data_IF_640032538518
#
_entry.id   IF_640032538518
#
_cell.length_a   1.000
_cell.length_b   1.000
_cell.length_c   1.000
_cell.angle_alpha   90.00
_cell.angle_beta   90.00
_cell.angle_gamma   90.00
#
_symmetry.space_group_name_H-M   'P 1'
#
loop_
_entity.id
_entity.type
_entity.pdbx_description
1 polymer ?
#
# COMPACT_ATOMS: atom_id res chain seq x y z
N UNK A 1 3.09 -28.05 -9.39
CA UNK A 1 4.36 -28.14 -8.38
C UNK A 1 4.70 -26.97 -9.43
N UNK A 2 5.31 -25.26 -8.43
CA UNK A 2 5.49 -24.28 -9.00
C UNK A 2 6.95 -24.21 -9.18
N UNK A 3 7.43 -23.70 -10.19
CA UNK A 3 8.93 -23.83 -10.78
C UNK A 3 9.52 -22.46 -10.65
N UNK A 4 9.64 -22.00 -9.31
CA UNK A 4 10.01 -20.45 -9.71
C UNK A 4 11.84 -19.66 -9.92
N UNK A 5 12.63 -21.07 -10.72
CA UNK A 5 13.76 -20.90 -10.70
C UNK A 5 14.63 -20.76 -12.30
N UNK A 6 13.99 -19.84 -12.92
CA UNK A 6 14.51 -19.55 -14.35
C UNK A 6 14.63 -20.81 -14.98
N UNK A 7 14.95 -22.07 -14.76
CA UNK A 7 16.12 -23.10 -15.77
C UNK A 7 15.03 -23.82 -16.87
N UNK A 8 15.69 -24.60 -16.96
CA UNK A 8 14.94 -25.18 -17.94
C UNK A 8 13.87 -25.98 -17.78
N UNK A 9 12.45 -26.45 -18.26
CA UNK A 9 11.81 -27.45 -18.09
C UNK A 9 12.48 -29.19 -18.13
N UNK A 10 13.83 -28.91 -18.99
CA UNK A 10 14.45 -30.68 -18.82
C UNK A 10 15.11 -30.53 -17.13
N UNK A 11 15.48 -29.39 -16.66
CA UNK A 11 15.71 -29.85 -15.38
C UNK A 11 14.51 -29.62 -13.88
N UNK A 12 13.81 -29.70 -14.66
CA UNK A 12 12.62 -29.40 -13.53
C UNK A 12 12.60 -31.23 -12.62
N UNK A 13 12.55 -30.82 -11.28
CA UNK A 13 12.77 -32.12 -10.63
C UNK A 13 11.37 -32.88 -10.98
N UNK A 14 11.52 -34.48 -10.72
CA UNK A 14 11.10 -35.50 -10.78
C UNK A 14 9.33 -35.73 -10.29
N UNK A 15 9.48 -34.78 -9.32
CA UNK A 15 8.02 -34.59 -8.42
C UNK A 15 7.55 -32.99 -8.90
N UNK A 16 8.12 -32.70 -10.29
CA UNK A 16 7.46 -31.10 -10.68
C UNK A 16 6.13 -31.83 -11.74
N UNK A 17 4.69 -31.36 -11.61
CA UNK A 17 3.61 -31.56 -12.78
C UNK A 17 4.45 -31.16 -13.95
N UNK A 18 4.52 -32.72 -14.97
CA UNK A 18 5.07 -32.06 -16.47
C UNK A 18 3.64 -33.24 -17.07
N UNK A 19 3.34 -32.23 -18.27
CA UNK A 19 2.35 -32.92 -19.31
C UNK A 19 2.64 -32.39 -20.76
N UNK A 20 3.04 -33.09 -21.24
CA UNK A 20 3.16 -32.78 -23.03
C UNK A 20 1.91 -33.21 -23.71
N UNK A 21 1.71 -32.43 -24.85
CA UNK A 21 0.69 -32.67 -25.42
C UNK A 21 0.53 -32.14 -27.42
N UNK A 22 1.16 -32.72 -28.10
CA UNK A 22 1.00 -32.71 -29.23
C UNK A 22 -0.55 -31.50 -29.67
N UNK A 23 0.50 -30.44 -30.46
CA UNK A 23 -0.82 -29.41 -30.50
C UNK A 23 -0.68 -28.99 -32.05
N UNK A 24 -1.61 -28.56 -32.89
CA UNK A 24 -1.57 -28.24 -34.73
C UNK A 24 -1.67 -26.95 -34.33
N UNK A 25 -1.45 -26.13 -35.36
CA UNK A 25 -2.12 -24.83 -35.63
C UNK A 25 -3.20 -24.92 -36.21
N UNK A 26 -3.92 -23.83 -35.66
CA UNK A 26 -5.44 -23.52 -36.68
C UNK A 26 -5.25 -22.84 -37.85
N UNK A 27 -6.34 -22.29 -38.41
CA UNK A 27 -6.69 -21.75 -39.70
C UNK A 27 -5.63 -20.32 -39.60
N UNK A 28 -5.96 -20.05 -38.57
CA UNK A 28 -4.97 -18.50 -38.13
C UNK A 28 -3.89 -18.07 -37.95
N UNK A 29 -3.06 -19.45 -37.83
CA UNK A 29 -1.56 -19.44 -37.41
C UNK A 29 -1.76 -19.61 -35.85
N UNK A 30 -2.53 -19.55 -35.10
CA UNK A 30 -2.71 -19.86 -33.69
C UNK A 30 -2.79 -21.45 -32.97
N UNK A 31 -2.02 -21.40 -31.73
CA UNK A 31 -2.41 -22.61 -30.96
C UNK A 31 -3.84 -22.62 -29.96
N UNK A 32 -4.77 -23.76 -29.98
CA UNK A 32 -5.69 -23.49 -29.20
C UNK A 32 -5.17 -24.26 -27.90
N UNK A 33 -4.92 -24.15 -27.08
CA UNK A 33 -4.20 -24.97 -25.77
C UNK A 33 -5.64 -25.34 -24.95
N UNK A 34 -6.53 -26.20 -24.62
CA UNK A 34 -7.42 -26.26 -23.52
C UNK A 34 -6.27 -27.35 -22.65
N UNK A 35 -6.40 -26.70 -21.40
CA UNK A 35 -5.62 -27.37 -20.44
C UNK A 35 -6.52 -27.14 -19.10
N UNK A 36 -6.63 -28.03 -18.16
CA UNK A 36 -6.56 -27.92 -16.75
C UNK A 36 -5.17 -27.82 -15.90
N UNK A 37 -5.35 -26.51 -15.44
CA UNK A 37 -4.32 -26.28 -14.15
C UNK A 37 -5.34 -27.36 -12.64
N UNK A 38 -3.86 -28.03 -12.05
CA UNK A 38 -4.89 -28.65 -10.76
C UNK A 38 -4.60 -28.00 -9.86
N UNK A 39 -4.05 -27.09 -9.76
CA UNK A 39 -3.34 -26.49 -8.31
C UNK A 39 -3.02 -24.89 -9.03
N UNK A 40 -3.42 -24.29 -7.80
CA UNK A 40 -3.14 -22.44 -7.62
C UNK A 40 -1.70 -22.24 -7.35
N UNK A 41 -1.33 -21.72 -8.98
CA UNK A 41 -0.07 -21.50 -9.07
C UNK A 41 0.64 -20.97 -10.29
N UNK A 42 1.65 -20.92 -10.04
CA UNK A 42 2.61 -20.44 -11.82
C UNK A 42 2.74 -21.76 -12.35
N UNK A 43 2.40 -22.08 -13.80
CA UNK A 43 2.95 -22.96 -15.11
C UNK A 43 3.69 -22.15 -15.79
N UNK A 44 4.60 -23.07 -16.50
CA UNK A 44 5.68 -22.89 -17.48
C UNK A 44 5.13 -23.63 -18.47
N UNK A 45 4.86 -22.87 -19.84
CA UNK A 45 4.52 -23.51 -20.61
C UNK A 45 5.29 -23.01 -21.64
N UNK A 46 5.97 -24.23 -22.24
CA UNK A 46 6.65 -24.03 -23.76
C UNK A 46 6.55 -24.86 -24.83
N UNK A 47 6.47 -24.19 -25.97
CA UNK A 47 6.14 -24.32 -27.02
C UNK A 47 6.94 -24.61 -27.60
N UNK A 48 7.08 -25.81 -28.62
CA UNK A 48 8.37 -26.28 -29.63
C UNK A 48 7.47 -26.51 -30.75
N UNK A 49 8.35 -26.32 -31.70
CA UNK A 49 8.00 -26.38 -33.39
C UNK A 49 8.82 -26.32 -34.31
N UNK A 50 8.92 -27.04 -35.29
CA UNK A 50 9.53 -26.58 -36.62
C UNK A 50 9.18 -26.35 -37.79
N UNK A 51 10.00 -25.18 -38.29
CA UNK A 51 9.53 -24.21 -39.67
C UNK A 51 9.71 -25.20 -40.40
N UNK A 52 8.91 -24.52 -41.64
CA UNK A 52 8.94 -25.76 -43.14
C UNK A 52 10.48 -25.58 -43.63
N UNK A 53 11.54 -24.92 -43.30
CA UNK A 53 12.87 -24.81 -43.81
C UNK A 53 13.88 -25.57 -42.74
N UNK A 54 12.75 -26.29 -41.49
CA UNK A 54 13.97 -27.24 -40.75
C UNK A 54 14.11 -26.71 -39.28
N UNK A 55 13.98 -25.23 -38.94
CA UNK A 55 14.29 -24.54 -37.90
C UNK A 55 13.66 -24.87 -36.60
N UNK A 56 14.16 -25.39 -35.50
CA UNK A 56 13.69 -25.68 -34.90
C UNK A 56 13.37 -24.19 -33.58
N UNK A 57 11.81 -24.22 -33.30
CA UNK A 57 11.76 -22.75 -32.92
C UNK A 57 10.86 -22.98 -31.48
N UNK A 58 11.20 -22.06 -30.35
CA UNK A 58 10.88 -22.56 -28.89
C UNK A 58 10.75 -20.97 -28.11
N UNK A 59 9.46 -21.29 -27.87
CA UNK A 59 8.53 -20.39 -26.38
C UNK A 59 7.99 -20.81 -25.41
N UNK A 60 8.67 -19.72 -24.25
CA UNK A 60 8.51 -20.24 -23.45
C UNK A 60 7.90 -18.88 -22.28
N UNK A 61 6.68 -19.19 -22.00
CA UNK A 61 5.43 -18.16 -21.17
C UNK A 61 5.37 -18.70 -20.12
N UNK A 62 4.75 -17.81 -19.25
CA UNK A 62 4.51 -18.10 -17.51
C UNK A 62 3.24 -17.78 -17.34
N UNK A 63 2.00 -18.62 -16.77
CA UNK A 63 0.72 -18.53 -16.21
C UNK A 63 0.77 -18.76 -15.34
N UNK A 64 -0.22 -18.07 -14.28
CA UNK A 64 -0.52 -18.33 -12.70
C UNK A 64 -1.91 -18.46 -13.02
N UNK A 65 -2.12 -19.84 -12.56
CA UNK A 65 -3.65 -20.37 -12.17
C UNK A 65 -4.13 -19.81 -11.15
N UNK A 66 -5.08 -19.49 -10.68
CA UNK A 66 -6.03 -18.79 -9.84
C UNK A 66 -7.13 -20.01 -8.75
N UNK A 67 -7.26 -19.53 -7.64
CA UNK A 67 -8.71 -20.70 -7.48
C UNK A 67 -9.99 -19.66 -7.45
N UNK A 68 -10.96 -19.96 -6.83
CA UNK A 68 -12.22 -19.17 -7.54
C UNK A 68 -12.46 -18.04 -6.71
N UNK A 69 -11.89 -18.25 -5.67
CA UNK A 69 -12.05 -16.62 -4.49
C UNK A 69 -10.87 -15.67 -5.54
N UNK A 70 -10.00 -15.46 -6.07
CA UNK A 70 -9.51 -14.35 -6.74
C UNK A 70 -9.85 -13.91 -8.31
N UNK A 71 -10.65 -15.31 -9.13
CA UNK A 71 -11.35 -14.37 -9.62
C UNK A 71 -12.01 -13.13 -9.81
N UNK A 72 -11.56 -12.29 -10.43
CA UNK A 72 -12.03 -10.79 -10.75
C UNK A 72 -11.39 -10.09 -9.45
N UNK A 73 -10.05 -10.19 -9.13
CA UNK A 73 -9.59 -10.19 -7.81
C UNK A 73 -8.16 -9.36 -8.34
N UNK A 74 -8.08 -8.26 -8.55
CA UNK A 74 -7.08 -7.40 -9.41
C UNK A 74 -5.94 -6.86 -8.54
N UNK A 75 -4.44 -7.16 -8.47
CA UNK A 75 -3.47 -6.37 -7.87
C UNK A 75 -3.33 -4.87 -8.05
N UNK A 76 -3.39 -3.71 -7.10
CA UNK A 76 -3.18 -2.62 -7.04
C UNK A 76 -1.92 -2.58 -5.75
N UNK A 77 -0.92 -2.14 -6.70
CA UNK A 77 0.13 -1.50 -6.04
C UNK A 77 -0.23 0.09 -5.22
N UNK A 78 0.27 0.04 -4.07
CA UNK A 78 -0.11 1.27 -3.26
C UNK A 78 0.96 1.60 -2.43
N UNK A 79 0.94 2.98 -1.84
CA UNK A 79 1.95 3.51 -0.82
C UNK A 79 0.88 3.90 0.21
N UNK A 80 0.88 3.70 1.53
CA UNK A 80 -0.28 3.84 2.38
C UNK A 80 0.09 5.11 3.70
N UNK A 81 1.21 5.56 3.38
CA UNK A 81 2.43 5.91 4.71
C UNK A 81 3.45 7.07 3.95
N UNK A 82 3.15 8.18 3.57
CA UNK A 82 4.38 9.34 3.17
C UNK A 82 4.02 10.63 3.09
N UNK A 83 5.06 11.62 3.13
CA UNK A 83 5.12 13.00 3.62
C UNK A 83 5.12 13.84 3.03
N UNK A 84 4.49 15.12 3.00
CA UNK A 84 4.41 15.98 1.81
C UNK A 84 5.39 17.53 2.69
N UNK A 85 5.86 18.76 2.00
CA UNK A 85 5.96 19.85 2.89
C UNK A 85 5.20 20.49 3.44
N UNK A 86 3.56 19.90 4.11
CA UNK A 86 2.67 20.57 4.76
C UNK A 86 3.63 19.93 6.13
N UNK A 87 3.84 18.88 6.28
CA UNK A 87 4.69 18.32 7.77
C UNK A 87 6.27 18.62 7.40
N UNK A 88 7.17 17.34 6.85
CA UNK A 88 8.37 17.59 6.88
C UNK A 88 8.89 17.12 5.95
N UNK A 89 8.16 16.61 4.92
CA UNK A 89 8.61 15.96 3.30
C UNK A 89 9.50 17.68 2.56
N UNK A 90 9.49 17.42 1.12
CA UNK A 90 9.86 18.39 0.35
C UNK A 90 9.17 18.99 -0.42
N UNK A 91 8.24 18.02 -0.79
CA UNK A 91 7.54 18.34 -2.23
C UNK A 91 6.03 18.78 -1.65
N UNK A 92 5.03 19.30 -2.94
CA UNK A 92 3.75 19.45 -2.63
C UNK A 92 3.42 18.34 -2.85
N UNK A 93 2.04 18.03 -2.74
CA UNK A 93 0.78 16.77 -2.47
C UNK A 93 0.53 16.33 -4.10
N UNK A 94 0.59 17.67 -4.89
CA UNK A 94 0.15 17.26 -5.98
C UNK A 94 1.64 16.97 -6.78
N UNK A 95 3.11 17.29 -6.79
CA UNK A 95 4.13 16.73 -7.05
C UNK A 95 3.93 15.23 -6.84
N UNK A 96 4.30 15.17 -5.52
CA UNK A 96 3.89 13.50 -4.81
C UNK A 96 2.63 12.54 -5.65
N UNK A 97 1.99 13.17 -5.35
CA UNK A 97 0.73 12.34 -6.24
C UNK A 97 1.40 11.92 -7.78
N UNK A 98 1.59 12.69 -8.51
CA UNK A 98 1.63 12.90 -10.23
C UNK A 98 3.21 11.87 -9.52
N UNK A 99 4.55 12.03 -8.58
CA UNK A 99 5.62 11.22 -9.05
C UNK A 99 5.65 9.91 -8.87
N UNK A 100 4.42 9.23 -7.65
CA UNK A 100 3.94 8.36 -7.91
C UNK A 100 3.51 7.51 -8.46
N UNK A 101 2.38 8.06 -8.81
CA UNK A 101 2.12 7.22 -10.28
C UNK A 101 3.33 7.36 -11.23
N UNK A 102 3.94 7.97 -11.52
CA UNK A 102 4.72 7.56 -12.69
C UNK A 102 6.05 6.58 -12.12
N UNK A 103 5.62 5.97 -10.93
CA UNK A 103 6.63 4.95 -10.64
C UNK A 103 5.95 3.70 -10.28
N UNK A 104 4.57 3.18 -11.08
CA UNK A 104 3.95 2.69 -11.29
C UNK A 104 2.63 2.33 -10.06
N UNK A 105 2.80 3.04 -9.13
CA UNK A 105 1.49 3.11 -8.00
C UNK A 105 0.17 3.59 -8.84
N UNK A 106 -0.59 2.55 -7.78
CA UNK A 106 -2.61 2.79 -8.08
C UNK A 106 -3.10 3.40 -7.82
N UNK A 107 -2.65 3.35 -6.05
CA UNK A 107 -3.29 3.72 -4.81
C UNK A 107 -2.18 5.11 -4.07
N UNK A 108 -2.63 6.00 -3.16
CA UNK A 108 -1.38 6.50 -2.83
C UNK A 108 -2.48 7.64 -1.14
N UNK A 109 -1.89 7.38 -0.21
CA UNK A 109 -2.37 8.00 0.74
C UNK A 109 -1.28 8.92 1.46
N UNK A 110 -1.69 10.65 1.46
CA UNK A 110 -0.54 11.48 1.75
C UNK A 110 -1.03 11.38 3.53
N UNK A 111 0.02 11.23 4.13
CA UNK A 111 -0.08 11.03 5.51
C UNK A 111 0.95 11.70 6.10
N UNK A 112 0.42 13.22 6.09
CA UNK A 112 1.31 13.81 6.95
C UNK A 112 0.99 14.50 8.27
N UNK A 113 2.23 14.58 9.15
CA UNK A 113 2.03 14.63 10.25
C UNK A 113 1.09 15.73 10.96
N UNK A 114 0.26 15.37 11.90
CA UNK A 114 -0.85 15.96 12.16
C UNK A 114 -1.77 16.75 11.47
N UNK A 115 -1.68 16.30 10.10
CA UNK A 115 -2.50 16.89 8.70
C UNK A 115 -2.78 15.99 8.60
N UNK A 116 -4.35 16.61 8.01
CA UNK A 116 -5.63 15.46 7.19
C UNK A 116 -5.59 16.20 5.49
N UNK A 117 -5.67 17.63 5.90
CA UNK A 117 -5.49 18.80 5.06
C UNK A 117 -4.66 18.13 3.45
N UNK A 118 -3.24 17.82 3.00
CA UNK A 118 -2.63 17.94 2.26
C UNK A 118 -3.29 16.28 1.36
N UNK A 119 -3.85 15.59 2.15
CA UNK A 119 -4.75 14.44 1.57
C UNK A 119 -5.58 15.25 0.12
N UNK A 120 -6.65 15.73 1.03
CA UNK A 120 -7.66 16.44 0.36
C UNK A 120 -7.29 17.71 -0.71
N UNK A 121 -6.10 18.10 -0.56
CA UNK A 121 -5.26 19.20 -1.66
C UNK A 121 -5.30 18.14 -2.70
N UNK A 122 -4.64 17.13 -2.46
CA UNK A 122 -4.08 16.47 -3.93
C UNK A 122 -5.32 15.55 -4.50
N UNK A 123 -6.43 15.38 -3.94
CA UNK A 123 -7.82 14.54 -4.54
C UNK A 123 -8.61 15.29 -4.89
N UNK A 124 -8.32 16.71 -4.33
CA UNK A 124 -9.31 18.00 -5.40
C UNK A 124 -8.33 18.41 -6.54
N UNK A 125 -6.96 18.55 -6.67
CA UNK A 125 -6.11 19.43 -7.53
C UNK A 125 -6.27 18.42 -8.83
N UNK A 126 -6.84 17.02 -8.97
CA UNK A 126 -6.67 15.52 -9.51
C UNK A 126 -7.80 15.11 -9.87
N UNK A 127 -9.53 16.01 -9.24
CA UNK A 127 -10.36 15.71 -8.86
C UNK A 127 -11.06 15.49 -10.80
N UNK A 128 -10.47 16.56 -11.57
CA UNK A 128 -11.30 16.95 -12.86
C UNK A 128 -10.02 16.33 -13.80
N UNK A 129 -9.28 15.79 -13.49
CA UNK A 129 -7.77 15.08 -14.57
C UNK A 129 -8.35 13.84 -14.58
N UNK A 130 -8.52 13.64 -16.02
CA UNK A 130 -8.91 11.89 -16.21
C UNK A 130 -7.62 10.86 -15.91
N UNK A 131 -7.66 10.57 -14.67
CA UNK A 131 -6.82 9.43 -14.35
C UNK A 131 -6.86 8.40 -13.50
N UNK A 132 -6.66 6.95 -13.86
CA UNK A 132 -7.24 5.85 -12.84
C UNK A 132 -6.06 5.89 -11.45
N UNK A 133 -5.71 6.84 -11.15
CA UNK A 133 -4.66 6.85 -9.87
C UNK A 133 -5.37 7.01 -8.44
N UNK A 134 -6.02 6.62 -7.42
CA UNK A 134 -6.72 6.64 -6.94
C UNK A 134 -6.07 6.81 -5.44
N UNK A 135 -6.64 8.31 -5.02
CA UNK A 135 -6.60 9.35 -4.29
C UNK A 135 -6.85 8.68 -2.95
N UNK A 136 -6.26 8.79 -1.79
CA UNK A 136 -7.16 8.43 -0.90
C UNK A 136 -6.79 9.09 0.42
N UNK A 137 -7.39 9.63 1.53
CA UNK A 137 -7.46 10.46 2.38
C UNK A 137 -6.63 10.27 3.19
N UNK A 138 -5.57 10.55 4.32
CA UNK A 138 -5.35 9.82 5.38
C UNK A 138 -4.31 10.92 6.29
N UNK A 139 -3.74 10.32 7.14
CA UNK A 139 -2.77 11.60 8.26
C UNK A 139 -2.35 10.64 8.92
N UNK A 140 -0.79 11.53 9.73
CA UNK A 140 -0.32 10.18 10.43
C UNK A 140 -0.83 10.86 11.81
N UNK A 141 -1.29 10.45 12.29
CA UNK A 141 -1.97 11.13 14.00
C UNK A 141 -1.09 11.18 15.38
N UNK A 142 -0.92 12.58 15.61
CA UNK A 142 -0.21 12.79 16.68
C UNK A 142 -0.88 13.78 17.72
N UNK A 143 -2.06 13.18 18.56
CA UNK A 143 -2.64 14.13 19.80
C UNK A 143 -1.63 14.96 20.53
N UNK A 144 -2.28 15.82 20.82
CA UNK A 144 -1.77 17.21 21.60
C UNK A 144 -1.52 16.38 23.17
N UNK A 145 -0.57 16.92 23.96
CA UNK A 145 0.16 16.11 25.10
C UNK A 145 -1.22 16.13 26.34
N UNK A 146 -1.73 15.40 27.15
CA UNK A 146 -2.67 15.01 28.17
C UNK A 146 -1.61 15.41 29.29
N UNK A 147 -1.53 16.81 30.13
CA UNK A 147 -1.33 17.19 31.09
C UNK A 147 0.35 17.18 31.40
N UNK A 148 0.90 17.08 30.01
CA UNK A 148 2.45 17.51 29.68
C UNK A 148 3.05 16.00 29.66
N UNK A 149 2.07 14.82 29.19
CA UNK A 149 2.37 13.41 29.20
C UNK A 149 1.97 13.39 27.16
N UNK A 150 2.81 12.92 26.68
CA UNK A 150 3.26 13.27 25.17
C UNK A 150 3.17 11.54 24.86
N UNK A 151 1.87 11.15 23.93
CA UNK A 151 1.98 9.76 23.46
C UNK A 151 2.62 9.91 22.10
N UNK A 152 3.72 9.15 21.93
CA UNK A 152 5.01 9.29 20.93
C UNK A 152 4.39 8.52 19.99
N UNK A 153 4.28 6.62 20.35
CA UNK A 153 3.85 5.97 18.83
C UNK A 153 2.66 6.88 17.75
N UNK A 154 3.63 6.70 16.64
CA UNK A 154 2.70 7.12 15.39
C UNK A 154 1.73 6.20 15.34
N UNK A 155 0.33 6.45 14.59
CA UNK A 155 -0.50 5.42 14.24
C UNK A 155 -0.95 6.45 12.73
N UNK A 156 -1.28 5.67 11.84
CA UNK A 156 -1.70 6.03 10.00
C UNK A 156 -3.33 5.89 10.15
N UNK A 157 -3.96 7.19 9.76
CA UNK A 157 -5.48 7.31 9.13
C UNK A 157 -5.39 6.73 8.16
N UNK A 158 -5.47 5.71 7.51
CA UNK A 158 -5.77 5.64 5.90
C UNK A 158 -7.24 5.05 5.80
N UNK A 159 -8.08 6.45 4.77
CA UNK A 159 -8.86 6.45 4.45
C UNK A 159 -9.58 6.64 5.46
N UNK A 160 -9.56 7.25 6.61
CA UNK A 160 -10.80 7.99 7.03
C UNK A 160 -11.63 9.06 6.62
N UNK A 161 -13.03 9.05 6.76
CA UNK A 161 -13.65 9.98 6.47
C UNK A 161 -13.20 11.37 6.92
N UNK A 162 -12.50 11.31 8.06
CA UNK A 162 -12.31 13.00 8.63
C UNK A 162 -11.22 12.35 9.66
N UNK A 163 -10.57 13.86 9.93
CA UNK A 163 -9.42 13.76 10.81
C UNK A 163 -9.40 13.23 12.17
N UNK A 164 -8.70 12.32 12.75
CA UNK A 164 -8.72 11.65 13.82
C UNK A 164 -7.99 12.89 14.88
N UNK A 165 -6.97 13.78 14.41
CA UNK A 165 -6.60 14.94 14.67
C UNK A 165 -7.16 16.36 14.96
N UNK A 166 -8.25 16.47 14.31
CA UNK A 166 -8.95 17.52 14.43
C UNK A 166 -10.39 17.07 15.24
N UNK A 167 -10.47 16.00 15.95
CA UNK A 167 -11.29 15.83 17.19
C UNK A 167 -11.16 16.35 18.54
N UNK A 168 -9.72 16.60 18.51
CA UNK A 168 -9.08 17.42 19.75
C UNK A 168 -8.70 19.33 19.42
N UNK A 169 -9.56 19.94 19.99
CA UNK A 169 -9.54 21.81 19.71
C UNK A 169 -7.61 22.18 19.77
N UNK A 170 -7.96 22.98 18.66
CA UNK A 170 -6.37 23.74 18.27
C UNK A 170 -6.17 22.92 17.12
N UNK A 171 -6.22 21.47 16.86
CA UNK A 171 -5.60 20.55 15.49
C UNK A 171 -6.67 20.85 14.63
N UNK A 172 -8.32 20.81 14.71
CA UNK A 172 -9.19 21.13 13.84
C UNK A 172 -8.93 22.34 12.78
N UNK A 173 -8.14 23.25 13.21
CA UNK A 173 -7.27 24.17 11.90
C UNK A 173 -6.13 24.08 11.66
N UNK A 174 -5.92 23.37 10.63
CA UNK A 174 -4.15 23.56 9.74
C UNK A 174 -4.02 25.24 9.07
N UNK A 175 -3.07 25.38 9.36
CA UNK A 175 -2.56 26.84 8.54
C UNK A 175 -2.20 26.18 7.42
N UNK A 176 -2.35 26.71 6.39
CA UNK A 176 -2.10 26.61 4.96
C UNK A 176 -1.29 28.00 4.41
N UNK A 177 -0.67 28.17 4.93
CA UNK A 177 0.52 29.43 4.44
C UNK A 177 0.17 30.61 5.33
N UNK A 178 0.40 31.65 4.96
CA UNK A 178 1.08 32.93 6.09
C UNK A 178 -0.04 33.73 6.82
N UNK A 179 -1.18 33.69 5.99
CA UNK A 179 -3.01 33.61 7.09
C UNK A 179 -4.37 33.20 6.53
N UNK A 180 -3.94 31.85 5.41
CA UNK A 180 -4.74 30.99 5.57
C UNK A 180 -4.90 29.74 6.41
N UNK A 181 -6.18 29.52 7.50
CA UNK A 181 -6.13 28.35 8.24
C UNK A 181 -7.14 28.11 7.15
N UNK A 182 -7.14 26.78 6.93
CA UNK A 182 -8.55 25.26 6.53
C UNK A 182 -8.81 24.72 7.77
N UNK A 183 -10.33 24.70 7.68
CA UNK A 183 -10.58 23.79 8.72
C UNK A 183 -10.07 21.78 8.08
N UNK A 184 -9.77 20.98 9.03
CA UNK A 184 -8.93 19.55 8.50
C UNK A 184 -10.46 18.68 8.74
N UNK A 185 -11.56 19.52 9.06
CA UNK A 185 -12.81 18.65 9.41
C UNK A 185 -14.04 19.24 8.75
N UNK A 186 -15.07 18.19 7.63
CA UNK A 186 -15.62 18.50 7.42
C UNK A 186 -16.81 19.03 8.36
N UNK A 187 -18.14 19.63 7.72
CA UNK A 187 -19.13 19.90 8.60
C UNK A 187 -20.24 19.36 9.75
N UNK A 188 -19.82 18.01 9.41
CA UNK A 188 -20.54 16.47 9.35
C UNK A 188 -19.80 15.70 10.45
N UNK A 189 -18.30 16.47 10.53
CA UNK A 189 -17.80 15.41 11.80
C UNK A 189 -18.14 15.28 12.92
N UNK A 190 -17.87 14.38 13.88
CA UNK A 190 -18.03 14.43 15.29
C UNK A 190 -17.77 15.09 15.95
N UNK A 191 -18.37 15.78 17.40
CA UNK A 191 -18.07 16.68 17.79
C UNK A 191 -16.68 17.16 18.07
N UNK A 192 -15.97 18.33 18.20
CA UNK A 192 -14.89 18.58 18.48
C UNK A 192 -14.72 18.82 20.04
N UNK A 193 -13.63 18.02 20.82
CA UNK A 193 -13.51 17.86 22.10
C UNK A 193 -12.49 19.52 22.74
N UNK A 194 -12.71 19.81 23.34
CA UNK A 194 -11.31 20.35 24.45
C UNK A 194 -10.63 19.59 24.78
N UNK A 195 -9.40 20.17 24.45
CA UNK A 195 -8.20 19.46 25.60
C UNK A 195 -8.49 19.10 26.65
N UNK A 196 -9.18 19.75 27.53
CA UNK A 196 -9.84 19.41 28.60
C UNK A 196 -10.57 18.13 28.72
N UNK A 197 -11.24 18.31 28.10
CA UNK A 197 -12.37 17.26 27.80
C UNK A 197 -11.42 15.64 27.57
N UNK A 198 -10.64 15.69 26.43
CA UNK A 198 -9.98 14.77 25.94
C UNK A 198 -8.76 14.36 26.76
N UNK A 199 -8.05 15.36 27.64
CA UNK A 199 -7.80 14.68 28.65
C UNK A 199 -8.47 13.41 29.63
N UNK A 200 -9.13 14.52 30.39
CA UNK A 200 -10.51 14.01 31.14
C UNK A 200 -11.04 12.34 30.54
N UNK A 201 -10.82 12.21 29.35
CA UNK A 201 -11.59 11.02 28.54
C UNK A 201 -10.55 10.34 28.98
N UNK A 202 -9.01 10.26 28.36
CA UNK A 202 -8.21 9.59 28.26
C UNK A 202 -7.59 9.08 29.27
N UNK A 203 -7.95 10.28 30.82
CA UNK A 203 -7.96 9.54 32.21
C UNK A 203 -8.80 8.64 32.68
N UNK A 204 -10.08 8.95 32.14
CA UNK A 204 -10.67 7.66 32.96
C UNK A 204 -10.50 6.15 31.95
N UNK A 205 -9.74 6.40 30.40
CA UNK A 205 -9.97 5.24 29.84
C UNK A 205 -8.80 4.42 30.48
N UNK A 206 -7.51 5.43 30.72
CA UNK A 206 -6.48 5.03 31.60
C UNK A 206 -6.74 4.00 32.73
N UNK A 207 -7.75 4.63 33.34
CA UNK A 207 -8.14 3.72 34.63
C UNK A 207 -8.78 2.19 34.48
N UNK A 208 -9.58 2.02 33.21
CA UNK A 208 -10.33 1.17 33.14
C UNK A 208 -9.64 0.16 32.46
N UNK A 209 -8.44 0.56 31.29
CA UNK A 209 -7.76 -0.24 30.80
C UNK A 209 -6.64 -1.32 31.51
N UNK A 210 -6.81 -2.75 31.53
CA UNK A 210 -5.56 -3.87 31.76
C UNK A 210 -4.49 -3.77 31.12
N UNK A 211 -3.03 -3.28 31.40
CA UNK A 211 -2.01 -3.14 30.74
C UNK A 211 -0.95 -4.19 32.04
N UNK A 212 0.05 -4.41 31.65
CA UNK A 212 0.95 -4.99 32.07
C UNK A 212 1.91 -3.70 32.71
N UNK A 213 2.66 -4.03 34.12
CA UNK A 213 3.21 -3.01 34.63
C UNK A 213 4.22 -2.54 34.06
N UNK A 214 4.84 -2.63 32.89
CA UNK A 214 5.96 -2.65 32.09
C UNK A 214 5.08 -1.50 30.79
N UNK A 215 4.17 -1.58 31.06
CA UNK A 215 3.24 -0.71 29.76
C UNK A 215 2.52 0.46 30.30
N UNK A 216 2.71 1.82 29.89
CA UNK A 216 2.19 2.86 30.24
C UNK A 216 0.86 2.92 29.93
N UNK A 217 -0.34 3.23 31.04
CA UNK A 217 -1.53 3.21 30.78
C UNK A 217 -2.60 3.54 29.75
N UNK A 218 -1.56 5.40 29.73
CA UNK A 218 -1.80 6.61 29.49
C UNK A 218 -1.67 6.00 27.85
N UNK A 219 -0.82 6.25 27.43
CA UNK A 219 -0.50 5.72 26.37
C UNK A 219 -0.66 4.58 25.23
N UNK A 220 -1.74 3.46 25.94
CA UNK A 220 -2.53 2.57 25.71
C UNK A 220 -4.16 2.93 25.70
N UNK A 221 -4.11 3.88 26.59
CA UNK A 221 -5.36 4.19 26.06
C UNK A 221 -6.08 5.32 24.88
N UNK A 222 -4.71 6.18 24.90
CA UNK A 222 -4.71 7.15 23.71
C UNK A 222 -4.62 6.13 22.58
N UNK A 223 -3.55 5.34 22.00
CA UNK A 223 -3.19 4.52 20.86
C UNK A 223 -4.42 3.64 21.21
N UNK A 224 -5.81 3.07 21.75
CA UNK A 224 -6.80 2.48 21.82
C UNK A 224 -7.71 3.40 21.01
N UNK A 225 -8.01 4.64 21.62
CA UNK A 225 -9.18 5.65 20.91
C UNK A 225 -8.84 6.25 20.26
N UNK A 226 -7.33 6.24 19.46
CA UNK A 226 -7.33 6.83 18.32
C UNK A 226 -7.39 5.69 17.10
N UNK A 227 -7.33 4.64 17.09
CA UNK A 227 -7.61 3.33 16.59
C UNK A 227 -9.35 3.31 16.35
N UNK A 228 -9.73 3.12 17.62
CA UNK A 228 -11.22 3.01 17.88
C UNK A 228 -11.96 4.24 16.52
N UNK A 229 -11.58 5.05 16.88
CA UNK A 229 -11.85 7.01 16.08
C UNK A 229 -11.16 6.42 14.32
N UNK A 230 -10.57 6.01 14.53
CA UNK A 230 -9.99 5.50 13.03
C UNK A 230 -10.91 4.69 11.96
N UNK A 231 -11.70 3.58 12.85
CA UNK A 231 -12.78 3.00 12.78
C UNK A 231 -14.28 3.47 12.44
N UNK A 232 -14.54 4.27 13.47
CA UNK A 232 -15.59 4.74 13.14
C UNK A 232 -15.69 5.73 12.08
N UNK A 233 -14.49 6.73 12.00
CA UNK A 233 -14.38 7.29 10.37
C UNK A 233 -14.24 6.72 9.20
N UNK A 234 -14.28 5.10 9.56
CA UNK A 234 -14.57 3.97 8.28
C UNK A 234 -12.87 3.88 7.81
N UNK A 235 -11.81 4.33 8.38
CA UNK A 235 -10.45 4.25 7.65
C UNK A 235 -10.09 2.84 8.43
N UNK A 236 -8.93 2.45 7.53
CA UNK A 236 -7.48 1.89 8.14
C UNK A 236 -6.96 1.75 9.19
N UNK A 237 -6.32 1.84 10.71
CA UNK A 237 -5.63 1.81 11.48
C UNK A 237 -4.23 1.35 11.28
N UNK A 238 -3.55 1.90 11.25
CA UNK A 238 -2.32 0.79 10.19
C UNK A 238 -1.03 1.61 12.02
N UNK A 239 -0.56 0.31 12.30
CA UNK A 239 0.63 0.74 13.68
C UNK A 239 2.24 0.57 12.28
N UNK A 240 2.86 2.11 11.95
CA UNK A 240 3.70 1.68 11.16
C UNK A 240 4.96 1.85 12.51
N UNK A 241 6.09 1.75 11.57
CA UNK A 241 7.12 1.33 11.93
C UNK A 241 7.93 1.32 13.38
N UNK A 242 7.88 0.55 13.98
CA UNK A 242 7.15 0.41 15.53
C UNK A 242 9.01 0.52 16.05
N UNK A 243 9.83 0.08 15.17
CA UNK A 243 11.48 -0.62 15.27
C UNK A 243 12.11 0.70 15.49
N UNK A 244 11.32 1.94 14.37
CA UNK A 244 12.43 3.10 14.31
C UNK A 244 13.01 3.46 15.33
N UNK A 245 14.53 3.96 15.09
CA UNK A 245 15.40 3.83 16.05
C UNK A 245 15.23 5.94 16.52
N UNK A 246 14.62 5.81 17.78
CA UNK A 246 14.46 7.78 18.45
C UNK A 246 15.90 7.93 19.36
N UNK A 247 16.91 8.46 18.71
CA UNK A 247 18.17 8.27 19.86
C UNK A 247 19.06 6.71 20.20
N UNK A 248 18.92 5.90 20.95
CA UNK A 248 19.29 4.97 21.55
C UNK A 248 18.95 3.97 21.48
N UNK A 249 16.74 4.13 21.15
CA UNK A 249 16.45 3.14 21.36
C UNK A 249 15.08 2.73 20.33
N UNK A 250 15.04 1.96 20.38
CA UNK A 250 12.94 1.28 19.64
C UNK A 250 12.16 2.40 19.86
N UNK A 251 11.32 3.24 19.14
CA UNK A 251 10.22 4.10 19.36
C UNK A 251 9.31 3.21 20.08
N UNK A 252 8.88 2.09 19.64
CA UNK A 252 8.14 1.92 20.69
C UNK A 252 8.45 0.36 21.35
N UNK A 253 8.92 0.38 22.69
CA UNK A 253 9.27 -1.10 23.79
C UNK A 253 8.33 -2.18 23.25
N UNK A 254 8.97 -3.65 23.16
CA UNK A 254 8.29 -4.91 23.00
C UNK A 254 7.21 -5.10 24.04
N UNK A 255 6.90 -4.91 24.92
CA UNK A 255 6.10 -4.97 25.69
C UNK A 255 4.74 -3.85 25.54
N UNK A 256 4.99 -2.66 24.97
CA UNK A 256 3.58 -1.66 23.82
C UNK A 256 3.33 -3.06 22.70
N UNK A 257 4.09 -3.01 22.25
CA UNK A 257 4.28 -4.16 20.91
C UNK A 257 3.37 -5.28 21.40
N UNK A 258 3.65 -6.13 22.15
CA UNK A 258 3.20 -7.16 22.73
C UNK A 258 1.43 -7.05 23.27
N UNK A 259 1.28 -5.82 23.73
CA UNK A 259 -0.03 -5.40 24.43
C UNK A 259 -0.99 -5.30 23.83
N UNK A 260 -0.29 -4.25 21.96
CA UNK A 260 -1.15 -3.98 20.77
C UNK A 260 -1.56 -5.45 20.20
N UNK A 261 -0.75 -5.97 19.87
CA UNK A 261 -0.86 -7.39 18.98
C UNK A 261 -2.01 -8.37 19.88
N UNK A 262 -1.99 -8.82 21.41
CA UNK A 262 -2.23 -9.11 21.75
C UNK A 262 -4.16 -8.97 22.32
N UNK A 263 -3.71 -7.45 21.84
CA UNK A 263 -5.58 -6.91 22.17
C UNK A 263 -5.94 -6.81 20.91
N UNK A 264 -5.05 -7.10 19.55
CA UNK A 264 -5.84 -6.52 18.41
C UNK A 264 -5.90 -5.09 18.91
N UNK A 265 -5.31 -4.12 18.78
CA UNK A 265 -5.65 -3.03 18.75
C UNK A 265 -5.86 -2.33 17.48
N UNK A 266 -4.58 -2.59 16.56
CA UNK A 266 -4.68 -2.21 15.27
C UNK A 266 -5.05 -2.86 14.05
N UNK A 267 -5.39 -2.43 12.64
CA UNK A 267 -5.81 -3.25 11.69
C UNK A 267 -5.21 -3.95 11.06
N UNK A 268 -3.99 -2.88 10.55
CA UNK A 268 -2.83 -3.53 10.01
C UNK A 268 -1.66 -2.99 10.02
N UNK A 269 -0.62 -3.92 10.51
CA UNK A 269 1.14 -3.48 10.79
C UNK A 269 2.17 -3.21 9.18
N UNK A 270 2.47 -2.05 9.49
CA UNK A 270 3.34 -1.85 8.66
C UNK A 270 4.71 -2.28 8.71
N UNK A 271 4.84 -3.42 8.39
CA UNK A 271 6.16 -4.41 8.36
C UNK A 271 7.17 -4.21 7.61
N UNK A 272 6.89 -3.84 6.69
CA UNK A 272 8.40 -3.36 5.85
C UNK A 272 7.60 -1.78 5.74
N UNK A 273 8.90 -0.59 6.10
CA UNK A 273 8.16 0.74 6.27
C UNK A 273 9.69 1.86 6.55
N UNK A 274 9.30 2.68 6.80
CA UNK A 274 10.46 3.89 7.40
C UNK A 274 11.71 4.14 6.64
N UNK A 275 12.24 4.94 5.82
CA UNK A 275 13.01 5.13 5.24
C UNK A 275 14.61 3.84 4.87
N UNK A 276 15.43 3.73 4.71
CA UNK A 276 16.42 2.75 4.36
C UNK A 276 16.87 2.11 5.43
N UNK A 277 16.38 1.69 6.32
CA UNK A 277 16.47 1.10 7.65
C UNK A 277 16.08 -0.30 7.55
N UNK A 278 17.68 -1.30 6.77
CA UNK A 278 17.31 -2.85 6.76
C UNK A 278 17.12 -3.22 8.34
N UNK A 279 18.27 -2.64 9.24
CA UNK A 279 18.03 -3.13 10.58
C UNK A 279 16.38 -3.22 11.06
N UNK A 280 15.50 -2.29 10.89
CA UNK A 280 14.55 -1.80 11.46
C UNK A 280 13.31 -2.80 10.43
N UNK A 281 13.46 -2.77 9.60
CA UNK A 281 12.62 -3.71 8.44
C UNK A 281 13.27 -4.97 8.55
N UNK A 282 14.11 -5.25 9.41
CA UNK A 282 14.20 -6.96 9.60
C UNK A 282 13.68 -7.21 10.16
N UNK A 283 13.77 -6.50 11.81
CA UNK A 283 13.06 -6.65 13.13
C UNK A 283 11.31 -7.10 13.10
N UNK A 284 10.64 -6.25 12.10
CA UNK A 284 9.44 -6.18 11.65
C UNK A 284 8.93 -7.30 11.44
N UNK A 285 9.84 -7.50 10.20
CA UNK A 285 9.95 -8.75 9.60
C UNK A 285 9.89 -10.00 10.62
N UNK A 286 10.69 -9.84 11.55
CA UNK A 286 11.52 -11.39 12.76
C UNK A 286 10.21 -10.94 13.10
N UNK A 287 9.72 -10.06 13.84
CA UNK A 287 8.45 -9.74 14.83
C UNK A 287 6.93 -10.44 14.16
N UNK A 288 7.16 -10.39 13.23
CA UNK A 288 5.63 -10.63 11.97
C UNK A 288 5.76 -12.14 12.51
N UNK A 289 6.68 -13.00 12.26
CA UNK A 289 6.92 -14.51 11.54
C UNK A 289 7.06 -14.83 13.67
N UNK A 290 7.41 -14.38 14.30
CA UNK A 290 7.39 -14.57 15.66
C UNK A 290 5.75 -14.37 16.05
N UNK A 291 5.23 -13.64 15.92
CA UNK A 291 3.72 -13.39 16.39
C UNK A 291 2.60 -14.19 15.70
N UNK A 292 3.22 -14.83 14.69
CA UNK A 292 2.15 -15.57 13.88
C UNK A 292 2.35 -17.41 14.57
N UNK A 293 3.98 -17.55 14.92
CA UNK A 293 3.99 -18.65 15.52
C UNK A 293 4.03 -19.00 16.54
N UNK A 294 3.43 -17.85 17.56
CA UNK A 294 2.67 -17.76 18.80
C UNK A 294 1.14 -18.06 18.54
N UNK A 295 0.92 -17.57 17.20
CA UNK A 295 -0.42 -18.10 17.11
C UNK A 295 -1.58 -16.40 16.68
N UNK A 296 -0.83 -15.54 16.82
CA UNK A 296 -1.35 -13.90 16.42
C UNK A 296 -1.77 -13.91 15.30
N UNK A 297 -2.60 -13.02 14.71
CA UNK A 297 -2.69 -13.44 12.93
C UNK A 297 -3.62 -11.48 12.68
N UNK A 298 -2.64 -10.83 12.13
CA UNK A 298 -2.98 -9.37 11.45
C UNK A 298 -2.48 -9.01 10.55
N UNK A 299 -3.16 -8.43 9.48
CA UNK A 299 -2.75 -8.02 8.08
C UNK A 299 -1.37 -7.30 8.26
N UNK A 300 -0.80 -6.93 7.07
CA UNK A 300 0.41 -6.24 6.95
C UNK A 300 0.72 -5.67 5.42
N UNK A 301 1.19 -4.37 5.92
CA UNK A 301 1.37 -3.70 4.76
C UNK A 301 2.85 -2.54 4.69
N UNK A 302 3.16 -2.65 3.29
CA UNK A 302 4.33 -1.68 2.89
C UNK A 302 4.34 -0.59 2.72
N UNK A 303 4.82 0.24 3.67
CA UNK A 303 4.82 1.97 2.77
C UNK A 303 6.30 2.62 2.70
N UNK A 304 6.20 3.58 2.63
CA UNK A 304 7.60 3.80 1.94
C UNK A 304 8.33 5.13 3.32
N UNK A 305 7.21 5.46 4.10
CA UNK A 305 7.49 7.17 5.03
C UNK A 305 8.49 7.94 4.32
N UNK A 306 8.32 8.09 2.86
CA UNK A 306 8.90 9.02 2.21
C UNK A 306 8.72 10.42 2.37
N UNK A 307 9.92 11.00 2.70
CA UNK A 307 9.89 12.62 3.20
C UNK A 307 10.54 13.13 2.11
N UNK A 308 10.81 12.83 0.74
CA UNK A 308 11.28 13.13 -0.59
C UNK A 308 10.82 12.46 -1.67
N UNK A 309 10.39 12.55 -3.18
CA UNK A 309 10.13 11.94 -4.21
C UNK A 309 11.22 12.32 -5.13
N UNK A 310 12.32 12.71 -5.11
CA UNK A 310 13.69 13.35 -5.88
C UNK A 310 14.20 11.83 -6.27
N UNK A 311 15.08 11.79 -7.60
CA UNK A 311 15.99 10.49 -8.08
C UNK A 311 16.83 10.59 -7.02
N UNK A 312 17.16 11.37 -6.09
CA UNK A 312 18.73 10.93 -5.52
C UNK A 312 18.30 10.45 -3.93
N UNK A 313 16.72 10.69 -3.56
CA UNK A 313 16.22 9.95 -2.36
C UNK A 313 15.23 9.09 -3.17
N UNK A 314 15.75 7.71 -2.94
CA UNK A 314 14.96 6.77 -3.17
C UNK A 314 13.70 6.58 -2.63
N UNK A 315 12.95 7.53 -1.66
CA UNK A 315 12.25 7.23 -0.66
C UNK A 315 10.85 6.04 -1.18
N UNK A 316 10.28 6.57 -2.59
CA UNK A 316 9.49 6.05 -3.10
C UNK A 316 9.57 5.09 -3.93
N UNK A 317 10.85 4.29 -3.99
CA UNK A 317 10.90 3.19 -4.43
C UNK A 317 11.33 1.96 -3.09
N UNK A 318 11.62 2.00 -2.26
CA UNK A 318 11.51 1.55 -0.80
C UNK A 318 10.92 0.37 -0.84
N UNK A 319 9.86 0.33 -0.29
CA UNK A 319 8.49 -0.18 -0.29
C UNK A 319 7.03 0.06 -0.81
N UNK A 320 6.26 -0.81 -0.74
CA UNK A 320 4.88 -0.72 -1.25
C UNK A 320 4.33 -1.75 -0.94
N UNK A 321 2.84 -1.55 -1.22
CA UNK A 321 1.99 -2.81 -0.78
C UNK A 321 1.18 -3.27 -1.94
N UNK A 322 1.04 -4.79 -2.78
CA UNK A 322 0.19 -5.19 -3.58
C UNK A 322 -1.39 -5.53 -2.27
N UNK A 323 -2.28 -4.85 -2.81
CA UNK A 323 -3.69 -5.35 -2.65
C UNK A 323 -4.06 -5.71 -3.67
N UNK A 324 -4.79 -7.38 -3.24
CA UNK A 324 -5.63 -7.94 -3.83
C UNK A 324 -6.89 -7.75 -3.74
N UNK A 325 -7.03 -6.66 -4.68
CA UNK A 325 -8.94 -5.56 -4.39
C UNK A 325 -9.89 -6.25 -5.88
N UNK A 326 -11.24 -6.28 -6.00
CA UNK A 326 -12.03 -6.34 -6.96
C UNK A 326 -12.01 -5.08 -7.65
N UNK A 327 -11.50 -4.23 -6.61
CA UNK A 327 -12.06 -2.62 -7.10
C UNK A 327 -10.63 -1.45 -7.01
N UNK A 328 -9.96 -0.85 -7.58
CA UNK A 328 -8.91 0.45 -6.91
C UNK A 328 -9.63 1.30 -6.27
N UNK A 329 -11.00 1.16 -5.46
CA UNK A 329 -11.75 2.08 -4.57
C UNK A 329 -11.41 1.88 -2.96
N UNK A 330 -11.42 3.16 -2.57
CA UNK A 330 -10.84 3.11 -0.23
C UNK A 330 -11.65 2.00 0.01
N UNK A 331 -13.06 2.04 0.00
CA UNK A 331 -13.53 1.04 0.74
C UNK A 331 -13.05 -0.54 0.54
N UNK A 332 -13.19 -0.96 -0.95
CA UNK A 332 -12.39 -2.17 -1.51
C UNK A 332 -10.94 -2.19 -1.14
N UNK A 333 -10.26 -1.70 -0.84
CA UNK A 333 -8.68 -2.02 -0.85
C UNK A 333 -8.80 -2.10 0.76
N UNK A 334 -9.42 -1.07 1.50
CA UNK A 334 -9.90 -1.52 3.22
C UNK A 334 -10.24 -2.85 3.53
N UNK A 335 -11.34 -3.30 2.97
CA UNK A 335 -11.78 -4.40 3.47
C UNK A 335 -11.15 -5.81 2.55
N UNK A 336 -9.80 -5.93 1.41
CA UNK A 336 -9.14 -6.44 0.90
C UNK A 336 -7.94 -6.16 2.02
N UNK A 337 -7.41 -5.93 2.86
CA UNK A 337 -6.48 -5.36 3.43
C UNK A 337 -6.98 -6.25 4.72
N UNK A 338 -7.56 -5.58 5.27
CA UNK A 338 -8.89 -6.44 6.30
C UNK A 338 -9.02 -8.13 6.32
N UNK A 339 -8.95 -8.43 5.02
CA UNK A 339 -8.89 -9.68 4.53
C UNK A 339 -8.42 -10.85 4.31
N UNK A 340 -6.58 -9.96 4.98
CA UNK A 340 -5.59 -10.47 4.67
C UNK A 340 -5.14 -10.54 3.27
N UNK A 341 -5.63 -10.06 2.30
CA UNK A 341 -5.34 -9.95 0.77
C UNK A 341 -4.37 -8.87 0.07
N UNK A 342 -3.22 -9.06 1.55
CA UNK A 342 -2.19 -7.84 0.97
C UNK A 342 -0.65 -8.62 0.73
N UNK A 343 0.43 -7.82 0.56
CA UNK A 343 1.72 -8.02 0.76
C UNK A 343 2.23 -6.70 1.00
N UNK A 344 3.21 -6.84 1.79
CA UNK A 344 4.18 -5.88 2.08
C UNK A 344 5.30 -6.42 0.49
N UNK A 345 5.68 -4.99 0.21
CA UNK A 345 7.03 -5.44 -1.20
C UNK A 345 8.21 -4.57 -0.66
N UNK A 346 9.73 -5.21 -0.26
CA UNK A 346 10.78 -4.58 -0.41
C UNK A 346 11.16 -4.59 -2.09
N UNK A 347 11.56 -3.66 -2.21
CA UNK A 347 11.59 -2.85 -3.39
C UNK A 347 13.25 -2.58 -3.80
N UNK A 348 13.90 -2.13 -2.26
CA UNK A 348 15.38 -1.95 -2.15
C UNK A 348 16.46 -3.21 -2.80
N UNK A 349 15.92 -4.15 -2.60
CA UNK A 349 16.52 -5.89 -2.09
C UNK A 349 16.62 -5.62 -4.17
N UNK A 350 17.40 -6.21 -4.96
CA UNK A 350 17.32 -6.97 -6.05
C UNK A 350 16.58 -7.89 -6.11
N UNK A 351 16.50 -8.64 -5.10
CA UNK A 351 15.89 -10.02 -5.13
C UNK A 351 14.04 -10.02 -4.82
N UNK A 352 13.85 -8.51 -4.67
CA UNK A 352 11.88 -8.30 -4.34
C UNK A 352 11.98 -9.01 -3.10
N UNK A 353 11.73 -8.85 -1.70
CA UNK A 353 11.48 -9.28 -0.63
C UNK A 353 9.63 -9.08 -0.32
N UNK A 354 8.84 -10.41 -0.36
CA UNK A 354 7.76 -10.13 -0.02
C UNK A 354 7.52 -10.39 1.43
N UNK A 355 6.59 -9.89 2.13
CA UNK A 355 5.97 -10.12 3.33
C UNK A 355 4.46 -10.30 3.51
N UNK A 356 4.19 -11.62 3.83
CA UNK A 356 2.62 -11.76 3.95
C UNK A 356 2.35 -13.25 3.84
N UNK A 357 0.96 -13.27 3.56
CA UNK A 357 0.33 -14.47 3.68
C UNK A 357 1.21 -15.29 2.34
N UNK A 358 1.49 -16.56 2.35
CA UNK A 358 2.34 -17.49 1.43
C UNK A 358 1.48 -17.70 -0.08
N UNK A 359 0.38 -17.69 0.19
CA UNK A 359 0.12 -17.68 -1.20
C UNK A 359 -0.15 -15.85 -2.29
N UNK A 360 -0.50 -15.43 -1.53
CA UNK A 360 -0.30 -13.68 -1.90
C UNK A 360 1.42 -13.62 -2.41
N UNK A 361 2.46 -13.69 -1.17
CA UNK A 361 4.07 -13.84 -1.33
C UNK A 361 3.89 -14.53 -2.73
N UNK A 362 3.19 -15.87 -3.34
CA UNK A 362 3.62 -16.12 -4.90
C UNK A 362 2.95 -15.82 -5.93
N UNK A 363 1.60 -15.09 -5.70
CA UNK A 363 1.15 -14.56 -7.08
C UNK A 363 1.86 -13.14 -6.75
N UNK A 364 2.37 -12.70 -5.72
CA UNK A 364 2.79 -10.75 -5.51
C UNK A 364 4.27 -11.23 -6.80
N UNK A 365 5.05 -12.54 -6.48
CA UNK A 365 6.27 -12.39 -6.84
C UNK A 365 6.19 -12.84 -8.79
N UNK A 366 5.19 -13.87 -8.81
CA UNK A 366 4.98 -13.46 -10.21
C UNK A 366 4.42 -12.62 -11.03
N UNK A 367 3.71 -11.83 -10.12
CA UNK A 367 2.86 -10.40 -10.80
C UNK A 367 4.12 -9.30 -11.14
N UNK A 368 4.86 -9.19 -10.00
CA UNK A 368 6.38 -8.44 -10.22
C UNK A 368 7.04 -8.61 -11.26
N UNK A 369 7.45 -10.15 -11.72
CA UNK A 369 8.13 -10.26 -12.74
C UNK A 369 7.52 -10.37 -14.30
N UNK A 370 5.89 -10.87 -14.43
CA UNK A 370 5.45 -10.55 -15.69
C UNK A 370 4.03 -9.26 -16.03
N UNK A 371 3.62 -9.16 -14.73
CA UNK A 371 2.48 -7.80 -15.05
C UNK A 371 3.06 -6.81 -14.53
N UNK A 372 3.44 -6.17 -13.50
CA UNK A 372 4.24 -4.75 -13.01
C UNK A 372 4.72 -3.95 -14.11
N UNK A 373 5.87 -4.67 -14.85
CA UNK A 373 6.63 -4.00 -16.17
C UNK A 373 5.75 -3.50 -16.69
N UNK A 374 4.62 -3.84 -17.52
CA UNK A 374 3.70 -3.40 -18.54
C UNK A 374 2.85 -2.59 -17.66
N UNK A 375 2.57 -2.70 -16.56
CA UNK A 375 1.64 -1.89 -15.79
C UNK A 375 2.82 -0.55 -15.78
N UNK A 376 3.84 -0.83 -15.52
CA UNK A 376 4.06 0.27 -14.96
C UNK A 376 5.09 1.26 -15.75
N UNK A 377 4.54 0.81 -17.20
CA UNK A 377 4.97 1.49 -18.64
C UNK A 377 3.84 2.69 -19.03
N UNK A 378 2.48 1.83 -18.44
CA UNK A 378 1.37 2.88 -18.49
C UNK A 378 1.42 4.17 -17.29
N UNK A 379 1.61 3.51 -16.26
CA UNK A 379 1.31 4.27 -15.09
C UNK A 379 2.37 5.49 -14.97
N UNK A 380 3.90 5.07 -15.67
CA UNK A 380 4.82 6.29 -15.89
C UNK A 380 4.50 7.24 -17.00
N UNK A 381 3.74 7.29 -17.94
CA UNK A 381 3.37 8.17 -19.28
C UNK A 381 1.67 9.19 -18.50
N UNK A 382 1.11 8.48 -17.65
CA UNK A 382 0.55 8.75 -16.60
C UNK A 382 0.79 9.76 -15.99
N UNK A 383 1.52 9.24 -14.98
CA UNK A 383 2.25 10.07 -13.86
C UNK A 383 3.06 11.33 -14.68
N UNK A 384 3.54 11.51 -15.72
CA UNK A 384 4.36 12.33 -16.74
C UNK A 384 3.13 13.43 -16.81
N UNK A 385 2.12 12.85 -17.44
CA UNK A 385 0.83 13.73 -17.58
C UNK A 385 0.43 14.91 -16.58
N UNK A 386 0.00 14.00 -15.20
CA UNK A 386 -0.51 14.73 -14.33
C UNK A 386 -0.01 16.00 -13.89
N UNK A 387 1.77 15.60 -14.15
CA UNK A 387 2.54 16.38 -13.45
C UNK A 387 2.56 17.61 -14.33
N UNK A 388 2.30 17.26 -15.67
CA UNK A 388 2.09 18.13 -16.65
C UNK A 388 0.72 19.29 -16.58
N UNK A 389 -0.15 18.61 -16.25
CA UNK A 389 -1.22 19.27 -15.99
C UNK A 389 -1.55 20.04 -15.34
N UNK A 390 -0.86 19.84 -14.25
CA UNK A 390 -0.79 20.74 -13.04
C UNK A 390 0.40 21.60 -13.29
N UNK A 391 1.28 21.74 -13.58
CA UNK A 391 2.89 22.68 -13.71
C UNK A 391 2.89 23.12 -15.09
N UNK A 392 2.82 22.57 -16.27
CA UNK A 392 2.97 22.72 -17.40
C UNK A 392 2.30 24.84 -17.21
N UNK A 393 2.61 25.00 -18.97
CA UNK A 393 1.91 26.35 -19.30
C UNK A 393 0.40 25.73 -19.52
N UNK A 394 -0.49 27.05 -19.80
CA UNK A 394 -2.01 26.84 -19.87
C UNK A 394 -2.05 26.18 -20.79
N UNK A 395 -1.09 25.56 -22.53
CA UNK A 395 -1.31 25.35 -23.30
C UNK A 395 -0.77 23.68 -23.17
N UNK A 396 -0.18 23.67 -22.51
CA UNK A 396 0.65 22.12 -21.69
C UNK A 396 -0.50 21.94 -20.83
N UNK A 397 -0.68 21.95 -20.34
CA UNK A 397 -1.51 21.93 -19.12
C UNK A 397 -3.32 20.83 -20.06
N UNK A 398 -3.44 22.19 -21.00
CA UNK A 398 -4.65 21.60 -21.79
C UNK A 398 -4.49 20.25 -22.70
N UNK A 399 -3.09 20.27 -23.36
CA UNK A 399 -2.64 19.25 -23.85
C UNK A 399 -2.66 17.83 -23.01
N UNK A 400 -1.79 18.39 -21.85
CA UNK A 400 -1.98 16.96 -20.60
C UNK A 400 -3.09 16.16 -20.59
N UNK A 401 -4.04 17.16 -20.22
CA UNK A 401 -5.62 16.52 -20.35
C UNK A 401 -6.49 15.91 -21.31
N UNK A 402 -5.90 16.63 -22.38
CA UNK A 402 -6.79 16.16 -23.53
C UNK A 402 -5.93 14.35 -23.99
N UNK A 403 -4.84 14.20 -23.62
CA UNK A 403 -4.07 13.44 -23.78
C UNK A 403 -4.68 12.06 -22.67
N UNK A 404 -4.65 12.79 -21.24
CA UNK A 404 -5.36 12.01 -20.43
C UNK A 404 -7.06 11.44 -20.68
N UNK A 405 -7.13 12.10 -21.45
CA UNK A 405 -8.83 11.60 -22.01
C UNK A 405 -8.43 10.69 -22.99
N UNK A 406 -8.02 10.58 -23.36
CA UNK A 406 -7.68 9.44 -24.56
C UNK A 406 -7.03 8.26 -23.99
N UNK A 407 -6.11 8.24 -22.94
CA UNK A 407 -5.55 7.10 -22.45
C UNK A 407 -6.82 6.94 -21.09
N UNK A 408 -7.59 7.55 -20.87
CA UNK A 408 -8.73 6.75 -19.78
C UNK A 408 -9.11 5.58 -19.92
N UNK A 409 -9.03 4.59 -18.94
CA UNK A 409 -9.68 3.46 -19.42
C UNK A 409 -8.17 2.53 -20.00
N UNK A 410 -7.22 2.35 -19.90
CA UNK A 410 -6.40 1.63 -20.82
C UNK A 410 -5.78 0.88 -19.50
N UNK A 411 -5.46 1.37 -18.51
CA UNK A 411 -5.61 0.52 -17.09
C UNK A 411 -6.33 -0.29 -17.03
N UNK A 412 -7.27 -0.18 -17.08
CA UNK A 412 -9.02 -1.29 -16.85
C UNK A 412 -8.61 -2.24 -17.92
N UNK A 413 -8.58 -1.98 -19.78
CA UNK A 413 -8.55 -2.82 -20.26
C UNK A 413 -7.60 -3.52 -20.16
N UNK A 414 -6.03 -3.37 -19.85
CA UNK A 414 -5.07 -4.05 -19.56
C UNK A 414 -5.53 -4.77 -18.83
N UNK A 415 -5.81 -4.48 -17.41
CA UNK A 415 -6.46 -5.68 -16.82
C UNK A 415 -7.41 -6.86 -17.18
N UNK A 416 -8.51 -6.09 -17.62
CA UNK A 416 -9.30 -7.46 -18.48
C UNK A 416 -8.38 -8.11 -19.70
N UNK A 417 -7.25 -7.82 -19.93
CA UNK A 417 -7.07 -8.20 -21.14
C UNK A 417 -5.73 -9.38 -20.23
N UNK A 418 -4.88 -8.93 -19.35
CA UNK A 418 -4.29 -10.11 -18.50
C UNK A 418 -4.26 -10.99 -17.49
N UNK A 419 -5.77 -10.18 -17.22
CA UNK A 419 -6.91 -11.22 -16.01
C UNK A 419 -7.75 -11.51 -16.94
N UNK A 420 -7.95 -12.29 -17.64
CA UNK A 420 -9.09 -13.34 -18.53
C UNK A 420 -9.50 -14.11 -17.54
N UNK A 421 -10.21 -13.99 -16.85
CA UNK A 421 -11.14 -14.71 -15.97
C UNK A 421 -12.23 -15.46 -17.06
#
# INVERSE_FOLDING_TARGET
>A
MTWLNGGDIEDAPASAFRKEIDVTANSENGLDIKMLFPYEGEYRIRVEGETPDGDKKRFTFCVYAVSDDLVGVYPFMGDLHMHTNFSDGAHDPENVAATYRSRGYDFLAITDHHRYYPSLRAIEAFKNIPTEFNLVPGEEVHLPSINGFKVDPHTINFGGEYSINALVEDVAVEEVGKDKKVRAIRDDCPDVMTRKEFAAKMTALAKEIKVPDNVDAMTAAVLKWIYDEIRKAGGLGIFPHPTWITGEAFHVSDALNDWLVENKIFDAFEVLGGEVYFEQNGYQTVRYYEDRARGFKYPVVGSTDSHSCTPENKGAYICSTIVFSPENERKALIESIKSFRSVAVDTISKEFRLVGEMRYVRYGCFLLNNYFPIHDDVCFEEGRLMKQAIYGTEDEKQDAVNTLSVMNGRMKKMLEKYFAF
#
